data_IF_708006325112
#
_entry.id   IF_708006325112
#
_cell.length_a   1.000
_cell.length_b   1.000
_cell.length_c   1.000
_cell.angle_alpha   90.00
_cell.angle_beta   90.00
_cell.angle_gamma   90.00
#
_symmetry.space_group_name_H-M   'P 1'
#
loop_
_entity.id
_entity.type
_entity.pdbx_description
1 polymer ?
#
# COMPACT_ATOMS: atom_id res chain seq x y z
N UNK A 1 -13.54 -5.24 15.18
CA UNK A 1 -13.84 -4.59 14.61
C UNK A 1 -13.13 -4.84 13.29
N UNK A 2 -12.18 -4.24 12.88
CA UNK A 2 -11.41 -4.63 11.65
C UNK A 2 -10.72 -5.96 11.71
N UNK A 3 -10.70 -7.01 10.80
CA UNK A 3 -10.29 -8.09 10.99
C UNK A 3 -9.22 -8.48 10.00
N UNK A 4 -9.40 -7.47 8.86
CA UNK A 4 -8.54 -7.36 7.60
C UNK A 4 -8.17 -6.35 7.10
N UNK A 5 -7.21 -5.24 7.50
CA UNK A 5 -6.59 -4.17 6.97
C UNK A 5 -5.53 -3.88 5.81
N UNK A 6 -5.98 -3.46 4.55
CA UNK A 6 -5.05 -3.34 3.36
C UNK A 6 -4.69 -1.68 3.76
N UNK A 7 -2.76 -1.92 3.55
CA UNK A 7 -2.58 -0.90 3.89
C UNK A 7 -1.39 -0.58 2.37
N UNK A 8 -2.07 0.61 1.84
CA UNK A 8 -0.92 0.66 0.80
C UNK A 8 0.11 1.48 0.98
N UNK A 9 1.22 0.88 0.84
CA UNK A 9 2.84 1.65 0.82
C UNK A 9 3.28 2.20 -0.63
N UNK A 10 4.39 3.42 -0.36
CA UNK A 10 4.74 3.80 -1.18
C UNK A 10 6.54 3.27 -1.72
N UNK A 11 7.00 2.22 -0.84
CA UNK A 11 8.41 2.20 -0.97
C UNK A 11 8.95 3.76 -0.65
N UNK A 12 8.86 4.26 0.31
CA UNK A 12 9.09 5.78 0.27
C UNK A 12 9.10 6.17 2.04
N UNK A 13 9.54 6.74 2.41
CA UNK A 13 9.81 7.40 3.89
C UNK A 13 7.99 8.11 4.02
N UNK A 14 7.13 8.24 3.39
CA UNK A 14 5.73 8.20 3.51
C UNK A 14 5.35 7.61 4.19
N UNK A 15 5.83 6.09 3.90
CA UNK A 15 5.11 5.25 4.68
C UNK A 15 5.19 5.50 6.57
N UNK A 16 6.38 5.41 6.69
CA UNK A 16 6.88 5.39 7.91
C UNK A 16 5.42 5.66 9.38
N UNK A 17 4.49 6.76 8.68
CA UNK A 17 3.56 7.12 9.43
C UNK A 17 2.68 6.34 9.81
N UNK A 18 1.79 5.97 8.22
CA UNK A 18 1.07 4.85 8.07
C UNK A 18 1.28 3.80 8.97
N UNK A 19 2.46 2.93 8.80
CA UNK A 19 2.82 1.83 9.46
C UNK A 19 2.66 1.59 10.65
N UNK A 20 3.42 2.74 11.52
CA UNK A 20 3.24 2.95 13.08
C UNK A 20 1.71 3.32 13.36
N UNK A 21 0.71 3.85 12.70
CA UNK A 21 -0.27 3.88 12.87
C UNK A 21 -1.23 2.55 12.88
N UNK A 22 -1.28 1.61 11.84
CA UNK A 22 -1.73 0.51 11.64
C UNK A 22 -1.57 -0.31 12.61
N UNK A 23 0.08 -0.52 12.50
CA UNK A 23 0.06 -1.44 13.72
C UNK A 23 -0.28 -1.77 14.94
N UNK A 24 -0.40 0.19 15.58
CA UNK A 24 -1.03 0.05 16.74
C UNK A 24 -2.77 -0.16 16.83
N UNK A 25 -3.18 0.00 15.68
CA UNK A 25 -4.82 -0.16 15.34
C UNK A 25 -5.02 -2.07 15.11
N UNK A 26 -3.97 -2.80 14.93
CA UNK A 26 -3.95 -3.67 14.64
C UNK A 26 -3.80 -4.45 15.61
N UNK A 27 -3.10 -4.06 16.77
CA UNK A 27 -2.95 -4.68 18.15
C UNK A 27 -4.19 -4.25 18.48
N UNK A 28 -4.88 -3.41 18.83
CA UNK A 28 -5.81 -3.00 19.13
C UNK A 28 -7.53 -3.77 18.82
N UNK A 29 -7.31 -4.11 17.57
CA UNK A 29 -8.62 -4.81 16.88
C UNK A 29 -8.34 -6.08 16.96
N UNK A 30 -7.48 -6.75 16.93
CA UNK A 30 -6.66 -8.00 16.42
C UNK A 30 -6.71 -8.44 14.96
N UNK A 31 -6.75 -7.21 14.12
CA UNK A 31 -6.36 -7.55 12.74
C UNK A 31 -5.15 -7.87 11.74
N UNK A 32 -5.63 -8.70 11.00
CA UNK A 32 -4.35 -9.28 10.19
C UNK A 32 -4.03 -7.71 9.24
N UNK A 33 -2.87 -7.74 8.94
CA UNK A 33 -2.73 -6.62 8.11
C UNK A 33 -2.20 -7.17 6.71
N UNK A 34 -2.01 -6.59 5.39
CA UNK A 34 -2.49 -6.70 4.04
C UNK A 34 -1.26 -5.44 3.35
N UNK A 35 0.18 -5.98 3.33
CA UNK A 35 0.50 -4.98 2.70
C UNK A 35 0.70 -4.69 1.46
N UNK A 36 0.45 -3.46 0.93
CA UNK A 36 0.10 -3.14 -0.57
C UNK A 36 1.19 -2.54 -1.52
N UNK A 37 1.61 -3.06 -2.26
CA UNK A 37 2.75 -1.61 -3.34
C UNK A 37 2.17 -1.91 -4.80
N UNK A 38 2.14 -1.19 -5.41
CA UNK A 38 1.69 -1.30 -6.68
C UNK A 38 2.49 -0.61 -7.39
N UNK A 39 3.21 -0.94 -8.12
CA UNK A 39 4.21 -1.28 -9.09
C UNK A 39 3.92 0.01 -10.28
N UNK A 40 4.60 0.70 -10.95
CA UNK A 40 4.30 1.59 -11.97
C UNK A 40 3.85 0.72 -13.58
N UNK A 41 2.83 0.77 -13.95
CA UNK A 41 2.48 0.36 -14.70
C UNK A 41 3.42 0.82 -16.22
N UNK A 42 3.99 1.98 -15.95
CA UNK A 42 4.61 2.10 -17.46
C UNK A 42 5.64 1.30 -17.41
N UNK A 43 6.41 0.69 -16.86
CA UNK A 43 7.61 -0.21 -17.10
C UNK A 43 7.25 -1.58 -17.84
N UNK A 44 5.52 -2.01 -17.31
CA UNK A 44 4.82 -2.83 -17.50
C UNK A 44 4.50 -2.53 -19.36
N UNK A 45 4.48 -1.74 -19.69
CA UNK A 45 4.07 -1.32 -21.23
C UNK A 45 5.36 -1.05 -22.15
N UNK A 46 6.92 -0.65 -21.72
CA UNK A 46 7.73 -0.95 -22.43
C UNK A 46 8.81 -1.96 -22.22
N UNK A 47 7.96 -3.43 -22.03
CA UNK A 47 8.60 -4.12 -21.21
C UNK A 47 9.80 -4.95 -21.95
N UNK A 48 9.98 -4.60 -23.37
CA UNK A 48 10.81 -5.54 -24.43
C UNK A 48 12.00 -4.28 -23.60
N UNK A 49 11.84 -3.11 -24.20
CA UNK A 49 13.25 -2.81 -23.74
C UNK A 49 13.60 -2.40 -22.37
N UNK A 50 13.22 -2.73 -20.87
CA UNK A 50 13.32 -2.22 -19.71
C UNK A 50 13.79 -3.60 -19.16
N UNK A 51 13.16 -4.93 -19.59
CA UNK A 51 13.26 -6.11 -18.91
C UNK A 51 13.92 -6.19 -17.73
N UNK A 52 15.06 -5.86 -17.53
CA UNK A 52 16.36 -6.01 -16.60
C UNK A 52 16.03 -4.87 -15.48
N UNK A 53 15.61 -3.98 -15.87
CA UNK A 53 15.62 -2.70 -15.14
C UNK A 53 14.08 -3.01 -14.10
N UNK A 54 13.29 -3.58 -14.85
CA UNK A 54 11.82 -3.95 -14.18
C UNK A 54 11.79 -5.47 -13.23
N UNK A 55 12.97 -6.07 -13.93
CA UNK A 55 12.80 -6.99 -12.75
C UNK A 55 13.45 -6.97 -11.33
N UNK A 56 14.61 -5.95 -11.68
CA UNK A 56 15.74 -5.46 -10.53
C UNK A 56 14.41 -4.73 -9.36
N UNK A 57 13.72 -3.44 -9.82
CA UNK A 57 12.78 -2.68 -9.60
C UNK A 57 12.03 -4.08 -8.64
N UNK A 58 11.25 -4.70 -9.67
CA UNK A 58 10.34 -5.40 -8.78
C UNK A 58 10.76 -6.52 -7.33
N UNK A 59 12.11 -6.92 -7.85
CA UNK A 59 13.25 -7.85 -6.71
C UNK A 59 13.23 -6.56 -5.58
N UNK A 60 12.90 -5.44 -5.60
CA UNK A 60 13.48 -4.25 -4.35
C UNK A 60 12.39 -4.09 -3.75
N UNK A 61 11.43 -4.07 -4.91
CA UNK A 61 9.92 -3.28 -4.05
C UNK A 61 9.38 -4.96 -3.40
N UNK A 62 9.51 -6.18 -3.64
CA UNK A 62 9.41 -7.25 -3.05
C UNK A 62 10.12 -7.13 -1.45
N UNK A 63 11.61 -7.05 -1.68
CA UNK A 63 12.13 -7.47 -0.72
C UNK A 63 11.81 -6.14 0.37
N UNK A 64 11.38 -4.78 -0.24
CA UNK A 64 10.74 -3.94 0.90
C UNK A 64 9.75 -4.47 1.58
N UNK A 65 8.71 -5.07 1.14
CA UNK A 65 7.34 -5.26 1.50
C UNK A 65 7.88 -6.68 2.55
N UNK A 66 8.76 -7.58 2.41
CA UNK A 66 9.17 -8.70 2.65
C UNK A 66 9.96 -8.07 4.23
N UNK A 67 10.14 -6.87 4.26
CA UNK A 67 11.61 -6.33 5.50
C UNK A 67 10.44 -5.80 6.54
N UNK A 68 9.61 -5.06 5.97
CA UNK A 68 8.04 -4.73 6.89
C UNK A 68 7.62 -5.79 7.21
N UNK A 69 7.08 -6.33 6.53
CA UNK A 69 6.52 -7.70 6.99
C UNK A 69 7.00 -8.57 8.09
N UNK A 70 8.41 -8.75 8.29
CA UNK A 70 9.02 -9.39 8.89
C UNK A 70 9.14 -8.75 10.19
N UNK A 71 9.19 -7.50 10.04
CA UNK A 71 9.37 -6.35 11.34
C UNK A 71 8.49 -6.51 12.10
N UNK A 72 6.83 -5.90 11.54
CA UNK A 72 5.76 -6.07 11.96
C UNK A 72 5.78 -7.33 12.43
N UNK A 73 5.71 -8.44 11.94
CA UNK A 73 5.69 -10.13 12.57
C UNK A 73 6.40 -10.76 13.86
N UNK A 74 8.09 -9.81 14.10
CA UNK A 74 8.43 -10.00 15.34
C UNK A 74 7.77 -8.86 16.29
N UNK A 75 6.64 -8.23 16.34
CA UNK A 75 6.05 -7.63 16.73
C UNK A 75 4.91 -8.20 17.65
N UNK A 76 4.49 -9.92 17.14
CA UNK A 76 2.95 -10.48 17.21
C UNK A 76 2.25 -10.19 16.32
N UNK A 77 2.40 -9.46 14.81
CA UNK A 77 1.34 -9.10 14.24
C UNK A 77 1.52 -10.16 13.12
N UNK A 78 -0.26 -10.42 12.52
CA UNK A 78 -0.07 -11.19 11.57
C UNK A 78 -0.33 -10.34 10.17
N UNK A 79 0.59 -11.03 9.63
CA UNK A 79 1.42 -9.55 7.98
C UNK A 79 1.22 -10.27 6.91
N UNK A 80 1.14 -10.49 5.58
CA UNK A 80 0.54 -10.82 4.40
C UNK A 80 0.87 -9.44 3.44
N UNK A 81 2.04 -10.02 2.26
CA UNK A 81 1.90 -8.93 1.32
C UNK A 81 2.01 -9.20 0.04
N UNK A 82 1.44 -7.59 -0.77
CA UNK A 82 1.01 -8.61 -2.09
C UNK A 82 1.81 -7.65 -3.11
N UNK A 83 2.63 -7.48 -3.85
CA UNK A 83 3.16 -6.64 -5.11
C UNK A 83 2.17 -6.84 -6.30
N UNK A 84 1.42 -5.68 -6.33
CA UNK A 84 0.54 -5.35 -7.69
C UNK A 84 1.43 -4.63 -8.57
N UNK A 85 0.54 -5.05 -9.96
CA UNK A 85 1.12 -3.90 -11.19
C UNK A 85 0.04 -3.29 -12.26
N UNK A 86 0.38 -2.20 -12.44
CA UNK A 86 -0.63 -1.26 -12.99
C UNK A 86 -0.92 -0.15 -12.43
N UNK A 87 -2.34 0.74 -12.49
CA UNK A 87 -2.80 1.86 -12.27
C UNK A 87 -3.29 1.52 -10.31
N UNK A 88 -2.29 2.39 -9.94
CA UNK A 88 -2.12 1.78 -8.56
C UNK A 88 -3.98 2.04 -8.08
N UNK A 89 -5.13 2.69 -8.36
CA UNK A 89 -6.00 3.04 -7.62
C UNK A 89 -6.66 1.54 -8.22
N UNK A 90 -6.50 1.39 -9.54
CA UNK A 90 -7.15 0.36 -9.74
C UNK A 90 -6.66 -1.18 -9.07
N UNK A 91 -5.78 -1.27 -9.32
CA UNK A 91 -5.28 -2.35 -8.23
C UNK A 91 -5.65 -2.62 -7.22
N UNK A 92 -5.37 -1.40 -6.28
CA UNK A 92 -6.10 -1.46 -4.72
C UNK A 92 -7.51 -1.91 -4.80
N UNK A 93 -8.24 -1.31 -5.25
CA UNK A 93 -9.43 -1.66 -5.62
C UNK A 93 -9.09 -3.17 -5.49
N UNK A 94 -9.02 -3.99 -7.11
CA UNK A 94 -9.28 -5.28 -6.87
C UNK A 94 -8.62 -5.90 -6.20
N UNK A 95 -7.19 -5.88 -5.22
CA UNK A 95 -7.23 -6.66 -4.22
C UNK A 95 -7.71 -6.27 -2.74
N UNK A 96 -8.11 -5.33 -2.30
CA UNK A 96 -9.49 -4.89 -1.34
C UNK A 96 -10.72 -6.13 -1.12
N UNK A 97 -11.09 -5.87 -2.93
CA UNK A 97 -12.11 -6.88 -2.87
C UNK A 97 -11.84 -8.30 -3.26
N UNK A 98 -10.72 -8.59 -4.03
CA UNK A 98 -10.49 -9.87 -3.85
C UNK A 98 -10.14 -10.48 -2.73
N UNK A 99 -9.17 -9.96 -1.75
CA UNK A 99 -8.68 -10.42 -0.36
C UNK A 99 -10.00 -9.98 0.93
N UNK A 100 -11.07 -9.24 0.50
CA UNK A 100 -12.27 -9.16 1.65
C UNK A 100 -11.58 -8.14 2.80
N UNK A 101 -10.69 -7.10 2.34
CA UNK A 101 -10.21 -6.28 3.34
C UNK A 101 -11.57 -5.79 4.16
N UNK A 102 -11.56 -4.79 5.52
CA UNK A 102 -13.05 -4.36 5.74
C UNK A 102 -12.29 -2.96 6.51
N UNK A 103 -10.52 -2.32 5.92
CA UNK A 103 -10.35 -1.15 5.84
C UNK A 103 -9.59 -1.18 5.01
N UNK A 104 -9.14 -0.05 4.30
CA UNK A 104 -7.92 0.35 3.40
C UNK A 104 -7.37 1.70 4.16
N UNK A 105 -5.74 1.50 4.75
CA UNK A 105 -5.03 2.70 4.83
C UNK A 105 -3.82 3.10 3.79
N UNK A 106 -4.27 4.05 4.19
CA UNK A 106 -4.01 5.03 3.13
C UNK A 106 -3.15 6.03 3.54
N UNK A 107 -1.68 6.67 2.82
CA UNK A 107 -0.85 8.09 3.14
C UNK A 107 -1.49 8.89 2.22
N UNK A 108 -1.59 10.13 2.80
CA UNK A 108 -1.21 11.12 2.35
C UNK A 108 -0.06 11.84 1.89
N UNK A 109 0.06 12.52 1.09
CA UNK A 109 1.54 13.49 1.03
C UNK A 109 1.20 14.78 1.37
N UNK A 110 2.36 15.17 2.52
CA UNK A 110 1.94 16.90 2.82
C UNK A 110 2.46 17.48 1.82
N UNK A 111 2.54 18.98 2.31
CA UNK A 111 2.98 20.28 1.15
C UNK A 111 3.99 19.86 0.80
N UNK A 112 4.94 18.94 1.08
CA UNK A 112 6.36 18.48 0.61
C UNK A 112 6.27 18.57 -1.00
N UNK A 113 5.06 18.08 -1.52
CA UNK A 113 4.92 17.40 -2.86
C UNK A 113 3.86 18.42 -3.79
N UNK A 114 4.67 19.60 -4.19
CA UNK A 114 3.24 20.19 -4.98
C UNK A 114 2.42 19.12 -6.00
N UNK A 115 3.20 18.54 -6.27
CA UNK A 115 2.33 17.46 -7.65
C UNK A 115 1.40 16.60 -6.84
N UNK A 116 0.82 16.89 -5.75
CA UNK A 116 -0.13 16.40 -4.90
C UNK A 116 -1.62 16.15 -5.65
N UNK A 117 -1.70 17.20 -6.70
CA UNK A 117 -2.89 17.43 -7.46
C UNK A 117 -2.95 15.45 -7.59
N UNK A 118 -1.77 14.91 -8.40
CA UNK A 118 -1.92 13.24 -8.84
C UNK A 118 -1.86 12.30 -7.95
N UNK A 119 -1.16 12.60 -7.08
CA UNK A 119 -1.12 11.65 -6.07
C UNK A 119 -2.58 11.84 -5.09
N UNK A 120 -3.03 13.41 -4.75
CA UNK A 120 -4.53 13.11 -4.31
C UNK A 120 -5.57 12.24 -5.41
N UNK A 121 -5.51 12.22 -6.52
CA UNK A 121 -5.88 11.36 -7.48
C UNK A 121 -6.33 10.02 -7.13
N UNK A 122 -5.79 9.21 -6.65
CA UNK A 122 -5.08 7.69 -6.56
C UNK A 122 -6.18 7.53 -4.87
N UNK A 123 -6.05 8.43 -3.86
CA UNK A 123 -6.84 8.46 -2.80
C UNK A 123 -7.99 8.55 -3.26
N UNK A 124 -8.51 9.65 -3.79
CA UNK A 124 -10.17 10.38 -4.12
C UNK A 124 -10.41 8.86 -5.08
N UNK A 125 -10.25 8.59 -5.95
CA UNK A 125 -10.34 7.31 -6.89
C UNK A 125 -10.81 6.15 -5.45
N UNK A 126 -10.03 5.73 -4.58
CA UNK A 126 -10.08 4.50 -3.97
C UNK A 126 -11.47 4.87 -2.62
N UNK A 127 -11.50 6.15 -2.53
CA UNK A 127 -12.50 6.41 -1.60
C UNK A 127 -13.83 6.31 -2.37
N UNK A 128 -13.77 6.79 -3.52
CA UNK A 128 -14.90 6.88 -4.02
C UNK A 128 -15.76 5.93 -4.66
N UNK A 129 -14.72 4.52 -5.00
CA UNK A 129 -15.00 3.44 -5.85
C UNK A 129 -15.41 2.20 -4.23
N UNK A 130 -14.67 2.23 -3.48
CA UNK A 130 -14.79 1.28 -2.72
C UNK A 130 -16.01 1.29 -1.57
N UNK A 131 -16.48 0.48 -1.29
CA UNK A 131 -17.27 0.31 0.12
C UNK A 131 -16.90 -0.02 1.35
N UNK A 132 -15.83 -0.02 1.49
CA UNK A 132 -14.91 -0.03 2.83
C UNK A 132 -14.92 1.03 3.92
N UNK A 133 -14.60 1.56 4.51
CA UNK A 133 -13.46 2.52 5.44
C UNK A 133 -12.37 2.90 4.73
N UNK A 134 -12.14 4.11 4.56
CA UNK A 134 -10.46 4.32 3.64
C UNK A 134 -10.11 5.64 5.12
N UNK A 135 -9.11 5.11 5.42
CA UNK A 135 -7.92 6.12 6.76
C UNK A 135 -7.20 6.41 5.74
N UNK A 136 -7.20 8.13 5.64
CA UNK A 136 -6.27 8.53 5.17
C UNK A 136 -5.49 8.93 6.12
N UNK A 137 -4.17 9.45 6.38
CA UNK A 137 -2.83 9.63 7.29
C UNK A 137 -2.30 10.85 6.14
N UNK A 138 -2.04 11.96 7.26
CA UNK A 138 -1.12 12.35 6.00
C UNK A 138 0.22 12.02 6.56
N UNK A 139 1.32 11.76 5.55
CA UNK A 139 2.27 11.48 6.11
C UNK A 139 3.24 12.63 6.71
N UNK A 140 3.77 12.55 7.81
CA UNK A 140 5.26 13.56 8.59
C UNK A 140 6.59 13.20 8.26
#
# INVERSE_FOLDING_TARGET
MYKKILVALENSTADRTILTHVADLARLTGAELLLVHVADGWAARHFDDLKLRESEEMKSDRAYLEQIRDGLAKQGLMVHTELAMGDPASQLIRVAEEERVDLIAMSTHGHRFLSDLLHGTTADRVRHLVKVPVLLLRAQ
#
